data_IF_759217931684
#
_entry.id   IF_759217931684
#
_cell.length_a   1.000
_cell.length_b   1.000
_cell.length_c   1.000
_cell.angle_alpha   90.00
_cell.angle_beta   90.00
_cell.angle_gamma   90.00
#
_symmetry.space_group_name_H-M   'P 1'
#
loop_
_entity.id
_entity.type
_entity.pdbx_description
1 polymer ?
#
# COMPACT_ATOMS: atom_id res chain seq x y z
N UNK A 1 15.55 -9.51 -40.26
CA UNK A 1 14.38 -9.14 -39.91
C UNK A 1 13.90 -9.63 -38.34
N UNK A 2 14.31 -8.18 -37.78
CA UNK A 2 13.86 -7.95 -35.83
C UNK A 2 12.88 -8.09 -36.04
N UNK A 3 11.56 -9.64 -35.67
CA UNK A 3 10.66 -9.52 -34.78
C UNK A 3 10.46 -8.07 -33.31
N UNK A 4 9.66 -7.45 -33.64
CA UNK A 4 9.54 -6.25 -32.92
C UNK A 4 7.82 -7.17 -31.90
N UNK A 5 7.39 -7.82 -32.57
CA UNK A 5 6.40 -8.63 -31.62
C UNK A 5 6.93 -9.77 -31.92
N UNK A 6 6.51 -11.11 -30.59
CA UNK A 6 6.83 -12.04 -30.21
C UNK A 6 5.12 -12.41 -29.44
N UNK A 7 4.50 -14.04 -29.73
CA UNK A 7 3.64 -14.51 -29.36
C UNK A 7 4.41 -15.33 -27.86
N UNK A 8 3.55 -14.58 -26.47
CA UNK A 8 3.95 -14.85 -25.38
C UNK A 8 2.60 -15.60 -24.59
N UNK A 9 3.16 -16.31 -23.54
CA UNK A 9 2.49 -17.22 -22.69
C UNK A 9 2.68 -16.92 -21.80
N UNK A 10 1.60 -16.36 -20.45
CA UNK A 10 2.01 -15.84 -19.29
C UNK A 10 0.94 -16.53 -17.87
N UNK A 11 1.39 -16.35 -17.26
CA UNK A 11 0.81 -16.81 -16.14
C UNK A 11 0.73 -15.64 -14.38
N UNK A 12 0.13 -16.09 -14.03
CA UNK A 12 0.18 -14.78 -12.49
C UNK A 12 0.59 -15.53 -11.61
N UNK A 13 1.24 -15.76 -10.97
CA UNK A 13 2.33 -15.76 -9.86
C UNK A 13 2.56 -15.49 -9.16
N UNK A 14 2.52 -15.34 -7.34
CA UNK A 14 2.61 -15.27 -6.17
C UNK A 14 3.76 -14.51 -6.34
N UNK A 15 3.73 -13.32 -5.72
CA UNK A 15 4.90 -11.94 -5.55
C UNK A 15 5.62 -12.52 -4.45
N UNK A 16 6.97 -12.53 -4.44
CA UNK A 16 7.94 -13.06 -3.85
C UNK A 16 9.08 -11.99 -3.39
N UNK A 17 8.87 -11.13 -2.15
CA UNK A 17 9.50 -9.99 -1.90
C UNK A 17 10.67 -10.60 -0.92
N UNK A 18 11.74 -11.44 -1.67
CA UNK A 18 12.78 -11.45 -0.20
C UNK A 18 13.37 -10.52 0.04
N UNK A 19 13.89 -9.66 1.83
CA UNK A 19 14.48 -8.64 2.03
C UNK A 19 16.15 -9.31 1.51
N UNK A 20 16.49 -8.19 0.56
CA UNK A 20 18.16 -8.38 0.05
C UNK A 20 18.87 -7.98 1.32
N UNK A 21 18.81 -7.78 2.38
CA UNK A 21 19.10 -7.03 3.59
C UNK A 21 18.41 -7.24 4.79
N UNK A 22 19.17 -8.15 5.90
CA UNK A 22 18.70 -8.19 6.93
C UNK A 22 16.96 -8.19 7.15
N UNK A 23 16.38 -9.03 8.18
CA UNK A 23 15.36 -9.46 8.77
C UNK A 23 13.74 -9.36 8.35
N UNK A 24 14.02 -10.66 8.25
CA UNK A 24 12.50 -11.49 8.31
C UNK A 24 11.40 -10.90 7.80
N UNK A 25 10.39 -11.08 6.74
CA UNK A 25 9.59 -10.76 6.19
C UNK A 25 9.61 -9.58 5.41
N UNK A 26 8.89 -9.65 3.90
CA UNK A 26 8.55 -8.46 3.30
C UNK A 26 7.54 -7.47 3.57
N UNK A 27 8.02 -6.50 4.71
CA UNK A 27 7.77 -5.49 4.88
C UNK A 27 7.08 -4.03 3.83
N UNK A 28 5.63 -4.04 3.83
CA UNK A 28 4.96 -3.69 3.33
C UNK A 28 5.37 -2.21 3.44
N UNK A 29 5.65 -1.39 2.18
CA UNK A 29 6.58 -0.10 2.22
C UNK A 29 5.23 0.90 1.55
N UNK A 30 5.01 1.95 2.79
CA UNK A 30 3.99 3.35 2.09
C UNK A 30 4.67 4.15 1.53
N UNK A 31 5.12 4.19 0.34
CA UNK A 31 5.88 5.51 -0.87
C UNK A 31 5.06 6.85 -0.57
N UNK A 32 5.17 7.42 0.08
CA UNK A 32 4.45 8.91 -0.41
C UNK A 32 5.02 9.30 -1.94
N UNK A 33 3.83 9.98 -2.14
CA UNK A 33 4.18 10.35 -3.89
C UNK A 33 4.85 11.78 -3.40
N UNK A 34 5.76 12.37 -4.51
CA UNK A 34 6.60 13.55 -4.70
C UNK A 34 5.63 14.86 -4.86
N UNK A 35 4.75 14.48 -5.24
CA UNK A 35 3.47 15.28 -5.80
C UNK A 35 2.47 15.47 -4.52
N UNK A 36 2.37 14.63 -3.12
CA UNK A 36 2.23 15.12 -1.97
C UNK A 36 2.51 16.40 -1.14
N UNK A 37 1.78 17.10 -0.94
CA UNK A 37 1.97 18.37 -0.05
C UNK A 37 1.55 18.91 0.87
N UNK A 38 2.56 18.46 2.08
CA UNK A 38 2.59 18.40 3.52
C UNK A 38 1.85 20.08 3.97
N UNK A 39 0.95 19.75 4.93
CA UNK A 39 0.15 18.95 5.27
C UNK A 39 -1.04 18.05 4.80
N UNK A 40 -1.53 19.63 3.48
CA UNK A 40 -2.95 19.20 3.07
C UNK A 40 -3.40 18.02 2.03
N UNK A 41 -1.97 17.80 1.50
CA UNK A 41 -2.23 16.62 0.30
C UNK A 41 -1.45 15.86 0.71
N UNK A 42 -2.08 14.32 0.54
CA UNK A 42 -1.70 12.99 0.68
C UNK A 42 -1.85 12.02 -0.08
N UNK A 43 -0.76 11.63 -1.23
CA UNK A 43 -0.84 10.79 -2.08
C UNK A 43 0.44 9.27 -1.48
N UNK A 44 -0.47 8.23 -1.81
CA UNK A 44 0.96 7.21 -1.45
C UNK A 44 0.74 5.91 -2.32
N UNK A 45 1.41 5.20 -2.71
CA UNK A 45 1.16 3.81 -3.20
C UNK A 45 1.64 3.21 -2.17
N UNK A 46 0.81 2.16 -2.11
CA UNK A 46 1.54 0.33 -1.00
C UNK A 46 2.29 -0.35 -1.59
N UNK A 47 3.49 -0.11 -1.51
CA UNK A 47 4.62 -1.64 -2.53
C UNK A 47 4.70 -2.52 -1.01
N UNK A 48 5.23 -3.72 -1.93
CA UNK A 48 5.93 -4.94 -1.50
C UNK A 48 4.73 -5.76 -0.68
N UNK A 49 3.67 -5.57 -1.93
CA UNK A 49 2.21 -6.79 -1.32
C UNK A 49 2.54 -7.99 -2.21
N UNK A 50 2.95 -9.05 -1.02
CA UNK A 50 3.23 -10.32 -1.43
C UNK A 50 1.74 -11.01 -1.83
N UNK A 51 2.33 -12.17 -2.42
CA UNK A 51 1.11 -13.35 -2.67
C UNK A 51 -0.04 -12.99 -4.08
N UNK A 52 -0.51 -13.17 -4.14
CA UNK A 52 -0.91 -13.05 -5.81
C UNK A 52 -2.60 -11.73 -5.45
N UNK A 53 -2.44 -10.93 -4.35
CA UNK A 53 -3.17 -9.84 -3.95
C UNK A 53 -3.40 -8.62 -4.45
N UNK A 54 -4.44 -7.92 -5.11
CA UNK A 54 -4.74 -7.10 -5.29
C UNK A 54 -5.30 -6.17 -4.11
N UNK A 55 -4.56 -4.73 -4.25
CA UNK A 55 -4.95 -3.94 -3.37
C UNK A 55 -6.83 -2.88 -3.84
N UNK A 56 -7.58 -3.28 -3.04
CA UNK A 56 -9.01 -2.91 -3.79
C UNK A 56 -9.27 -1.61 -2.66
N UNK A 57 -9.32 -1.52 -1.57
CA UNK A 57 -9.29 -0.27 -0.73
C UNK A 57 -7.98 0.01 0.00
N UNK A 58 -8.09 1.12 0.67
CA UNK A 58 -7.18 2.35 1.21
C UNK A 58 -7.75 2.93 2.63
N UNK A 59 -7.61 3.12 3.79
CA UNK A 59 -8.28 3.97 4.67
C UNK A 59 -7.30 4.48 5.26
N UNK A 60 -7.54 5.31 6.08
CA UNK A 60 -6.74 6.27 7.22
C UNK A 60 -7.58 6.03 8.55
N UNK A 61 -6.92 6.30 10.13
CA UNK A 61 -7.39 6.29 11.13
C UNK A 61 -7.88 7.91 11.21
N UNK A 62 -9.34 8.28 11.50
CA UNK A 62 -9.72 9.82 11.84
C UNK A 62 -9.69 9.87 13.10
N UNK A 63 -8.63 10.29 14.13
CA UNK A 63 -8.43 10.19 15.70
C UNK A 63 -9.55 10.71 16.15
N UNK A 64 -9.79 12.24 15.33
CA UNK A 64 -11.00 13.49 16.04
C UNK A 64 -12.67 12.67 15.67
N UNK A 65 -12.81 11.66 14.88
CA UNK A 65 -14.01 11.30 15.02
C UNK A 65 -14.09 10.08 15.54
N UNK A 66 -13.13 9.34 15.40
CA UNK A 66 -12.59 7.70 16.20
C UNK A 66 -13.70 6.83 14.67
N UNK A 67 -12.79 7.37 12.86
CA UNK A 67 -13.30 6.76 11.92
C UNK A 67 -12.33 6.32 11.44
N UNK A 68 -12.94 4.88 10.46
CA UNK A 68 -11.83 4.95 9.11
C UNK A 68 -12.51 5.65 7.99
N UNK A 69 -11.34 6.49 7.56
CA UNK A 69 -11.56 7.47 6.25
C UNK A 69 -11.22 6.80 4.81
N UNK A 70 -12.02 6.20 4.38
CA UNK A 70 -11.72 5.66 2.77
C UNK A 70 -10.05 6.81 1.88
N UNK A 71 -9.26 6.98 1.65
CA UNK A 71 -8.77 7.33 0.34
C UNK A 71 -9.50 7.02 -0.69
N UNK A 72 -9.27 7.39 -2.07
CA UNK A 72 -9.48 7.56 -3.13
C UNK A 72 -8.72 7.23 -4.10
N UNK A 73 -8.77 6.03 -4.76
CA UNK A 73 -7.96 5.33 -5.70
C UNK A 73 -7.92 6.87 -7.14
N UNK A 74 -6.84 7.39 -7.40
CA UNK A 74 -6.83 8.31 -8.90
C UNK A 74 -6.46 7.50 -9.97
N UNK A 75 -5.28 7.23 -10.03
CA UNK A 75 -4.39 6.15 -10.85
C UNK A 75 -3.62 5.32 -10.75
N UNK A 76 -3.67 3.95 -11.23
CA UNK A 76 -2.61 2.96 -11.19
C UNK A 76 -2.70 2.31 -9.49
N UNK A 77 -1.39 2.48 -8.45
CA UNK A 77 -1.61 2.06 -7.84
C UNK A 77 -1.80 3.44 -6.41
N UNK A 78 -1.93 4.64 -7.05
CA UNK A 78 -2.19 5.53 -6.23
C UNK A 78 -3.51 5.80 -5.62
N UNK A 79 -3.50 6.06 -4.34
CA UNK A 79 -4.10 6.62 -3.06
C UNK A 79 -3.95 7.69 -2.67
N UNK A 80 -5.11 8.79 -2.60
CA UNK A 80 -5.32 10.22 -2.36
C UNK A 80 -5.97 10.67 -1.36
N UNK A 81 -5.80 11.03 -0.69
CA UNK A 81 -6.31 12.00 0.57
C UNK A 81 -5.91 13.88 0.91
N UNK A 82 -7.11 14.62 0.48
CA UNK A 82 -7.21 16.09 0.94
C UNK A 82 -7.50 16.04 2.09
N UNK A 83 -6.87 17.06 2.80
CA UNK A 83 -6.74 17.36 4.51
C UNK A 83 -6.77 15.68 4.92
N UNK A 84 -5.63 15.09 5.12
CA UNK A 84 -4.96 14.15 6.29
C UNK A 84 -5.32 14.56 7.72
N UNK A 85 -5.17 13.54 8.09
CA UNK A 85 -5.27 13.73 9.68
C UNK A 85 -4.09 14.91 10.27
N UNK A 86 -4.00 15.11 11.30
CA UNK A 86 -2.84 16.25 12.00
C UNK A 86 -2.30 14.54 12.74
N UNK A 87 -0.77 14.30 12.59
CA UNK A 87 -0.11 13.66 13.19
C UNK A 87 0.26 12.26 12.60
N UNK A 88 1.03 11.04 13.37
CA UNK A 88 0.86 10.21 12.57
C UNK A 88 -0.52 9.25 12.46
N UNK A 89 -0.26 8.72 10.82
CA UNK A 89 -1.23 8.34 10.08
C UNK A 89 -1.25 6.89 10.07
N UNK A 90 -2.06 6.09 10.30
CA UNK A 90 -2.39 5.06 10.33
C UNK A 90 -3.33 4.38 9.49
N UNK A 91 -3.12 3.37 8.48
CA UNK A 91 -3.62 2.52 7.89
C UNK A 91 -4.38 1.66 7.88
N UNK A 92 -5.04 0.98 6.94
CA UNK A 92 -5.71 -0.15 6.86
C UNK A 92 -5.66 -0.02 5.26
N UNK A 93 -5.72 -1.62 4.59
CA UNK A 93 -6.13 -2.15 3.46
C UNK A 93 -6.79 -2.66 3.13
N UNK A 94 -7.62 -3.40 2.08
CA UNK A 94 -7.97 -4.67 1.54
C UNK A 94 -6.98 -4.87 0.85
N UNK A 95 -7.00 -6.27 0.66
CA UNK A 95 -6.47 -7.26 0.15
C UNK A 95 -6.96 -8.45 -0.89
N UNK A 96 -7.36 -8.28 -1.76
CA UNK A 96 -8.31 -9.46 -2.63
C UNK A 96 -7.38 -10.90 -3.38
N UNK A 97 -7.31 -11.94 -2.95
CA UNK A 97 -6.47 -12.75 -3.52
C UNK A 97 -7.33 -13.29 -5.03
N UNK A 98 -6.71 -14.28 -5.23
CA UNK A 98 -6.89 -14.62 -6.84
C UNK A 98 -8.02 -15.07 -6.93
N UNK A 99 -8.46 -15.65 -5.74
CA UNK A 99 -9.89 -16.65 -5.30
C UNK A 99 -10.85 -15.64 -5.31
N UNK A 100 -11.01 -13.94 -4.91
CA UNK A 100 -11.47 -13.19 -4.83
C UNK A 100 -11.79 -13.36 -2.85
N UNK A 101 -11.29 -14.25 -2.57
CA UNK A 101 -11.32 -13.53 -1.02
C UNK A 101 -10.74 -12.22 -0.45
N UNK A 102 -11.25 -11.69 -0.04
CA UNK A 102 -11.45 -9.80 0.77
C UNK A 102 -10.95 -9.95 2.19
N UNK A 103 -9.63 -9.38 2.36
CA UNK A 103 -9.54 -9.24 3.49
C UNK A 103 -9.36 -8.25 4.33
N UNK A 104 -9.32 -7.36 5.12
CA UNK A 104 -8.84 -5.87 5.34
C UNK A 104 -7.06 -6.28 6.42
N UNK A 105 -5.84 -5.80 6.37
CA UNK A 105 -4.58 -5.77 6.70
C UNK A 105 -4.60 -4.34 7.14
N UNK A 106 -4.03 -4.53 8.64
CA UNK A 106 -4.04 -3.48 9.72
C UNK A 106 -2.53 -3.33 9.60
N UNK A 107 -2.52 -1.80 9.47
CA UNK A 107 -0.39 -1.37 9.60
C UNK A 107 -0.45 -0.42 10.78
N UNK A 108 0.22 -0.95 12.01
CA UNK A 108 0.51 -0.23 13.10
C UNK A 108 1.84 0.78 12.95
N UNK A 109 1.31 1.84 13.03
CA UNK A 109 2.73 2.86 13.19
C UNK A 109 3.62 2.70 11.85
N UNK A 110 2.78 3.22 10.88
CA UNK A 110 3.80 3.25 9.35
C UNK A 110 4.38 5.24 9.17
N UNK A 111 3.39 5.71 9.09
CA UNK A 111 3.44 7.33 8.98
C UNK A 111 3.85 8.37 9.53
N UNK A 112 4.88 8.46 9.77
CA UNK A 112 5.27 9.51 11.18
C UNK A 112 4.69 11.38 10.99
N UNK A 113 4.06 11.76 11.55
CA UNK A 113 3.47 13.02 11.71
C UNK A 113 4.15 14.05 10.95
N UNK A 114 5.29 14.25 10.37
CA UNK A 114 6.26 14.79 9.75
C UNK A 114 6.46 14.11 8.59
N UNK A 115 5.91 13.66 7.86
CA UNK A 115 5.76 12.77 6.68
C UNK A 115 6.17 13.88 5.37
N UNK A 116 6.93 13.27 4.15
CA UNK A 116 7.28 13.75 3.33
C UNK A 116 7.38 13.12 1.92
N UNK A 117 7.10 14.08 1.14
CA UNK A 117 6.99 13.85 -0.30
C UNK A 117 8.19 12.89 -0.97
N UNK A 118 8.05 11.89 -1.40
CA UNK A 118 8.88 11.29 -2.00
C UNK A 118 9.59 9.97 -0.97
N UNK A 119 8.97 10.42 0.10
CA UNK A 119 9.68 9.58 1.44
C UNK A 119 9.19 8.00 1.16
N UNK A 120 9.65 6.82 1.90
CA UNK A 120 9.23 5.56 1.89
C UNK A 120 9.33 5.13 3.60
N UNK A 121 8.08 4.76 3.89
CA UNK A 121 8.05 4.30 5.64
C UNK A 121 7.87 2.45 5.08
N UNK A 122 8.58 2.20 6.07
CA UNK A 122 8.02 0.70 6.54
C UNK A 122 6.55 0.64 7.20
N UNK A 123 6.05 -0.71 7.28
CA UNK A 123 4.60 -0.64 7.68
C UNK A 123 4.83 -1.91 8.91
N UNK A 124 4.88 -2.05 9.83
CA UNK A 124 4.78 -3.02 10.44
C UNK A 124 3.37 -3.70 10.55
N UNK A 125 3.27 -4.75 9.57
CA UNK A 125 1.95 -5.52 9.16
C UNK A 125 1.62 -6.63 9.46
N UNK A 126 0.87 -7.23 10.17
CA UNK A 126 0.12 -8.78 10.51
C UNK A 126 -0.88 -9.29 9.28
N UNK A 127 0.14 -9.93 7.77
CA UNK A 127 -0.52 -10.30 7.10
C UNK A 127 -1.59 -11.40 7.39
N UNK A 128 -2.70 -11.92 7.03
CA UNK A 128 -3.19 -12.82 7.60
C UNK A 128 -3.26 -13.86 6.50
N UNK A 129 -2.77 -14.71 6.47
CA UNK A 129 -2.57 -15.93 5.19
C UNK A 129 -3.15 -16.72 5.31
N UNK A 130 -4.81 -16.71 4.69
CA UNK A 130 -5.69 -18.16 4.61
C UNK A 130 -5.14 -18.89 4.68
N UNK A 131 -5.43 -19.78 5.19
CA UNK A 131 -4.37 -21.63 5.00
C UNK A 131 -5.44 -22.03 3.89
#
# INVERSE_FOLDING_TARGET
MSYGVVEVEYKRISCNYYPTHHINNSVITYKISEHSNYPYYLALTILHVSGKNDITAVELWQKETNQWKAMRRVYGAVWDMANPPRGPITLRFQATTNLGYTYWVYSTNAIPKLWKAGAAYQANVKLIIPK
#
